data_IF_687271932085
#
_entry.id   IF_687271932085
#
_cell.length_a   1.000
_cell.length_b   1.000
_cell.length_c   1.000
_cell.angle_alpha   90.00
_cell.angle_beta   90.00
_cell.angle_gamma   90.00
#
_symmetry.space_group_name_H-M   'P 1'
#
loop_
_entity.id
_entity.type
_entity.pdbx_description
1 polymer ?
#
# COMPACT_ATOMS: atom_id res chain seq x y z
N UNK A 1 33.53 -2.25 0.55
CA UNK A 1 32.06 -1.86 1.06
C UNK A 1 32.31 -2.21 2.54
N UNK A 2 32.19 -0.98 3.84
CA UNK A 2 31.79 -1.50 5.22
C UNK A 2 30.19 -1.78 5.16
N UNK A 3 30.67 -3.37 5.77
CA UNK A 3 29.31 -3.82 6.69
C UNK A 3 28.19 -2.66 7.60
N UNK A 4 27.06 -2.29 7.19
CA UNK A 4 26.72 -1.59 8.06
C UNK A 4 26.02 -2.82 9.26
N UNK A 5 26.34 -2.44 10.65
CA UNK A 5 26.17 -3.50 11.47
C UNK A 5 24.14 -3.39 11.77
N UNK A 6 23.78 -4.25 11.68
CA UNK A 6 22.74 -4.42 12.04
C UNK A 6 22.39 -4.14 13.55
N UNK A 7 21.85 -3.07 13.84
CA UNK A 7 21.88 -2.85 15.45
C UNK A 7 20.33 -3.85 15.48
N UNK A 8 20.67 -4.83 16.49
CA UNK A 8 20.31 -5.94 16.94
C UNK A 8 19.21 -4.86 18.16
N UNK A 9 18.03 -4.89 17.87
CA UNK A 9 17.21 -4.11 18.94
C UNK A 9 17.26 -5.18 19.81
N UNK A 10 18.05 -4.86 21.45
CA UNK A 10 18.01 -5.47 22.55
C UNK A 10 16.56 -5.27 22.96
N UNK A 11 15.86 -6.32 22.95
CA UNK A 11 14.52 -5.62 23.76
C UNK A 11 14.70 -5.57 25.14
N UNK A 12 14.52 -4.50 25.38
CA UNK A 12 14.37 -3.93 27.02
C UNK A 12 13.48 -5.54 27.42
N UNK A 13 14.42 -5.76 28.58
CA UNK A 13 13.69 -7.06 29.44
C UNK A 13 12.25 -5.88 30.11
N UNK A 14 11.22 -6.63 29.75
CA UNK A 14 9.78 -6.21 30.45
C UNK A 14 10.14 -5.69 31.63
N UNK A 15 9.80 -4.94 32.37
CA UNK A 15 9.27 -4.78 33.90
C UNK A 15 8.62 -5.40 34.33
N UNK A 16 9.28 -6.12 35.14
CA UNK A 16 8.46 -7.31 35.84
C UNK A 16 7.52 -6.55 36.73
N UNK A 17 6.13 -7.18 37.04
CA UNK A 17 5.13 -7.14 37.57
C UNK A 17 4.86 -7.09 38.99
N UNK A 18 4.74 -6.17 39.92
CA UNK A 18 4.91 -6.47 41.09
C UNK A 18 3.53 -7.62 41.55
N UNK A 19 3.96 -8.35 42.26
CA UNK A 19 2.00 -9.47 42.66
C UNK A 19 0.95 -9.03 42.79
N UNK A 20 0.91 -7.71 43.76
CA UNK A 20 -0.01 -6.79 43.53
C UNK A 20 -0.92 -6.07 42.39
N UNK A 21 0.33 -5.83 41.70
CA UNK A 21 -0.05 -5.30 40.08
C UNK A 21 -0.87 -6.51 39.33
N UNK A 22 -0.48 -7.44 39.49
CA UNK A 22 -0.83 -8.56 38.67
C UNK A 22 -2.25 -9.18 39.24
N UNK A 23 -2.58 -8.99 40.28
CA UNK A 23 -3.70 -9.16 41.40
C UNK A 23 -4.77 -8.55 40.73
N UNK A 24 -4.48 -6.98 40.85
CA UNK A 24 -5.65 -6.28 40.24
C UNK A 24 -5.52 -5.84 38.27
N UNK A 25 -4.66 -6.32 38.17
CA UNK A 25 -4.95 -6.51 36.69
C UNK A 25 -6.24 -7.76 36.19
N UNK A 26 -5.82 -8.91 37.05
CA UNK A 26 -6.32 -9.84 37.10
C UNK A 26 -7.87 -10.11 37.13
N UNK A 27 -8.23 -9.02 38.20
CA UNK A 27 -9.64 -8.33 38.59
C UNK A 27 -10.38 -7.47 37.66
N UNK A 28 -9.55 -6.65 37.52
CA UNK A 28 -9.98 -5.11 36.46
C UNK A 28 -10.35 -5.84 34.62
N UNK A 29 -8.89 -6.59 34.40
CA UNK A 29 -9.47 -6.92 33.00
C UNK A 29 -10.73 -7.57 32.56
N UNK A 30 -11.22 -8.64 33.48
CA UNK A 30 -12.56 -9.32 32.95
C UNK A 30 -13.40 -8.22 32.76
N UNK A 31 -13.88 -8.03 33.73
CA UNK A 31 -14.46 -6.44 33.67
C UNK A 31 -14.20 -5.68 32.51
N UNK A 32 -13.56 -5.00 32.54
CA UNK A 32 -13.30 -4.03 31.21
C UNK A 32 -13.87 -4.49 29.97
N UNK A 33 -13.42 -5.62 29.88
CA UNK A 33 -13.69 -6.49 28.25
C UNK A 33 -14.92 -6.74 28.14
N UNK A 34 -15.25 -7.80 29.46
CA UNK A 34 -16.77 -8.14 28.69
C UNK A 34 -18.12 -6.91 29.36
N UNK A 35 -17.73 -6.09 30.02
CA UNK A 35 -19.00 -5.58 30.73
C UNK A 35 -18.92 -4.16 29.71
N UNK A 36 -17.52 -3.80 29.46
CA UNK A 36 -17.73 -2.46 28.95
C UNK A 36 -17.39 -2.31 27.62
N UNK A 37 -16.83 -3.90 27.28
CA UNK A 37 -16.71 -4.06 25.82
C UNK A 37 -15.23 -3.39 25.19
N UNK A 38 -14.42 -2.77 25.69
CA UNK A 38 -13.04 -2.15 25.06
C UNK A 38 -12.16 -3.09 24.46
N UNK A 39 -11.46 -2.30 23.85
CA UNK A 39 -10.77 -3.20 22.51
C UNK A 39 -9.47 -3.01 23.71
N UNK A 40 -8.71 -3.65 22.87
CA UNK A 40 -7.43 -4.27 23.69
C UNK A 40 -6.39 -3.00 23.65
N UNK A 41 -6.43 -1.82 22.74
CA UNK A 41 -5.62 -0.97 22.14
C UNK A 41 -6.39 0.18 23.93
N UNK A 42 -7.47 0.21 23.55
CA UNK A 42 -8.34 1.12 24.39
C UNK A 42 -8.23 0.93 26.05
N UNK A 43 -7.57 -0.41 26.07
CA UNK A 43 -7.81 -0.82 27.81
C UNK A 43 -5.92 -0.55 27.93
N UNK A 44 -5.11 -0.75 27.02
CA UNK A 44 -3.65 -0.45 27.16
C UNK A 44 -3.79 1.22 27.09
N UNK A 45 -3.96 1.84 26.59
CA UNK A 45 -4.06 3.28 26.38
C UNK A 45 -4.93 4.34 28.03
N UNK A 46 -6.04 3.95 28.03
CA UNK A 46 -6.75 4.18 29.43
C UNK A 46 -5.67 3.79 30.98
N UNK A 47 -4.65 2.45 30.88
CA UNK A 47 -3.88 1.84 31.86
C UNK A 47 -3.16 2.01 32.17
N UNK A 48 -2.35 2.64 30.61
CA UNK A 48 -0.41 3.06 30.24
C UNK A 48 -0.14 1.66 30.53
N UNK A 49 -0.64 0.51 30.00
CA UNK A 49 0.17 -0.81 30.24
C UNK A 49 0.31 -1.23 28.41
N UNK A 50 1.45 -1.90 27.99
CA UNK A 50 1.67 -2.49 27.15
C UNK A 50 0.34 -3.26 26.21
N UNK A 51 0.09 -3.26 25.27
CA UNK A 51 -0.91 -4.02 24.39
C UNK A 51 -0.87 -5.28 24.18
N UNK A 52 0.51 -5.94 24.61
CA UNK A 52 1.09 -7.44 24.52
C UNK A 52 0.61 -7.67 25.95
N UNK A 53 1.22 -7.03 26.95
CA UNK A 53 0.99 -7.30 28.42
C UNK A 53 -0.33 -7.79 28.75
N UNK A 54 -1.20 -6.97 28.02
CA UNK A 54 -3.00 -6.88 28.15
C UNK A 54 -3.46 -8.18 27.53
N UNK A 55 -2.90 -8.13 25.77
CA UNK A 55 -3.70 -9.20 25.51
C UNK A 55 -2.73 -10.68 26.06
N UNK A 56 -1.59 -11.04 26.82
CA UNK A 56 -0.96 -11.69 27.12
C UNK A 56 -1.69 -12.52 28.68
N UNK A 57 -2.70 -11.26 29.30
CA UNK A 57 -3.16 -11.39 30.80
C UNK A 57 -4.43 -12.02 30.46
N UNK A 58 -4.95 -11.54 29.29
CA UNK A 58 -6.30 -11.72 29.08
C UNK A 58 -6.24 -13.26 28.27
N UNK A 59 -5.43 -13.62 27.78
CA UNK A 59 -5.60 -15.25 27.42
C UNK A 59 -5.07 -15.78 28.25
N UNK A 60 -4.71 -15.43 28.93
CA UNK A 60 -4.38 -16.54 30.79
C UNK A 60 -5.83 -16.86 31.10
N UNK A 61 -6.14 -15.18 31.47
CA UNK A 61 -7.37 -15.66 32.52
C UNK A 61 -8.80 -15.81 31.67
N UNK A 62 -8.86 -15.56 30.23
CA UNK A 62 -9.97 -15.72 30.00
C UNK A 62 -9.87 -17.22 28.74
N UNK A 63 -10.27 -18.30 29.09
CA UNK A 63 -10.26 -19.37 27.81
C UNK A 63 -11.08 -19.29 26.52
N UNK A 64 -11.64 -17.80 27.01
CA UNK A 64 -12.11 -17.80 25.34
C UNK A 64 -11.00 -17.22 24.47
N UNK A 65 -10.74 -17.84 23.42
CA UNK A 65 -9.38 -16.92 22.68
C UNK A 65 -9.95 -16.17 22.56
N UNK A 66 -9.03 -14.79 23.39
CA UNK A 66 -9.13 -13.47 23.21
C UNK A 66 -9.31 -13.06 21.67
N UNK A 67 -10.26 -12.50 20.99
CA UNK A 67 -10.65 -12.25 19.42
C UNK A 67 -8.98 -11.31 19.57
N UNK A 68 -7.62 -11.69 19.00
CA UNK A 68 -7.07 -11.27 18.79
C UNK A 68 -7.22 -10.65 17.26
N UNK A 69 -7.17 -9.67 17.18
CA UNK A 69 -7.48 -8.57 15.86
C UNK A 69 -7.71 -9.10 14.55
N UNK A 70 -6.81 -10.21 14.26
CA UNK A 70 -6.55 -10.85 13.28
C UNK A 70 -7.80 -12.13 12.53
N UNK A 71 -8.52 -12.13 13.23
CA UNK A 71 -9.83 -13.46 12.86
C UNK A 71 -10.95 -12.80 13.45
N UNK A 72 -11.56 -11.65 13.68
CA UNK A 72 -13.10 -11.48 13.22
C UNK A 72 -12.71 -11.06 11.12
N UNK A 73 -12.99 -12.27 10.44
CA UNK A 73 -13.45 -11.48 9.14
C UNK A 73 -15.10 -11.03 9.69
N UNK A 74 -14.80 -9.62 8.82
CA UNK A 74 -16.24 -9.37 8.58
C UNK A 74 -17.47 -9.75 8.74
N UNK A 75 -17.89 -9.89 10.26
CA UNK A 75 -19.31 -10.02 10.76
C UNK A 75 -20.70 -10.18 9.45
N UNK A 76 -20.34 -10.28 8.15
CA UNK A 76 -21.54 -10.56 7.40
C UNK A 76 -22.21 -11.24 7.27
N UNK A 77 -23.42 -11.48 7.50
CA UNK A 77 -24.50 -12.47 6.74
C UNK A 77 -24.39 -12.70 5.74
N UNK A 78 -24.71 -14.24 4.99
CA UNK A 78 -24.36 -14.95 4.07
C UNK A 78 -25.25 -13.81 2.81
N UNK A 79 -26.33 -13.15 2.96
CA UNK A 79 -27.04 -11.81 2.58
C UNK A 79 -25.93 -11.54 1.83
N UNK A 80 -25.56 -10.78 3.05
CA UNK A 80 -24.55 -9.60 2.79
C UNK A 80 -23.28 -9.51 2.28
N UNK A 81 -22.95 -10.72 2.15
CA UNK A 81 -21.43 -11.48 1.53
C UNK A 81 -22.20 -11.25 -0.36
N UNK A 82 -23.32 -12.11 -0.24
CA UNK A 82 -23.74 -12.19 -1.58
C UNK A 82 -23.86 -10.90 -2.69
N UNK A 83 -24.86 -10.17 -1.75
CA UNK A 83 -24.83 -8.56 -2.52
C UNK A 83 -23.56 -7.82 -2.22
N UNK A 84 -22.63 -7.82 -1.52
CA UNK A 84 -21.49 -7.51 -1.80
C UNK A 84 -20.41 -7.76 -2.91
N UNK A 85 -20.38 -9.37 -3.66
CA UNK A 85 -20.38 -10.17 -4.63
C UNK A 85 -20.88 -9.23 -5.67
N UNK A 86 -22.10 -9.21 -5.64
CA UNK A 86 -23.11 -8.30 -6.60
C UNK A 86 -22.85 -7.31 -7.03
N UNK A 87 -22.26 -6.29 -6.09
CA UNK A 87 -21.99 -4.52 -6.30
C UNK A 87 -20.91 -4.68 -6.68
N UNK A 88 -19.68 -5.68 -6.70
CA UNK A 88 -18.30 -5.69 -6.94
C UNK A 88 -18.37 -6.02 -8.20
N UNK A 89 -18.95 -7.19 -8.82
CA UNK A 89 -19.37 -7.14 -10.24
C UNK A 89 -20.02 -6.21 -11.34
N UNK A 90 -20.91 -5.25 -10.66
CA UNK A 90 -21.47 -4.18 -10.84
C UNK A 90 -21.21 -3.03 -11.45
N UNK A 91 -19.41 -3.52 -10.95
CA UNK A 91 -18.77 -1.88 -10.81
C UNK A 91 -17.88 -1.40 -9.81
N UNK A 92 -18.59 -1.96 -8.75
CA UNK A 92 -18.21 -1.12 -7.55
C UNK A 92 -16.93 -1.43 -7.08
N UNK A 93 -16.03 -0.51 -6.35
CA UNK A 93 -14.78 -0.69 -5.92
C UNK A 93 -14.90 -1.22 -5.06
N UNK A 94 -13.72 -1.78 -4.46
CA UNK A 94 -13.05 -2.87 -3.34
C UNK A 94 -13.10 -1.26 -2.14
N UNK A 95 -12.20 -0.26 -2.94
CA UNK A 95 -12.18 0.75 -1.38
C UNK A 95 -13.37 1.02 -1.03
N UNK A 96 -14.32 1.67 -2.26
CA UNK A 96 -16.08 2.42 -2.18
C UNK A 96 -16.61 1.22 -0.87
N UNK A 97 -16.53 -0.30 -0.88
CA UNK A 97 -17.26 -1.23 -0.36
C UNK A 97 -16.55 -1.12 0.75
N UNK A 98 -14.93 -1.04 0.95
CA UNK A 98 -14.09 -1.18 2.05
C UNK A 98 -14.97 0.02 3.78
N UNK A 99 -14.90 1.50 2.51
CA UNK A 99 -15.28 2.43 3.14
C UNK A 99 -16.88 2.23 3.76
N UNK A 100 -17.87 1.97 3.18
CA UNK A 100 -19.26 1.79 3.42
C UNK A 100 -19.23 0.90 5.06
N UNK A 101 -18.52 0.07 5.12
CA UNK A 101 -18.49 -0.83 5.70
C UNK A 101 -17.19 -0.83 6.67
N UNK A 102 -16.88 0.37 6.68
CA UNK A 102 -16.06 0.67 8.06
C UNK A 102 -14.49 -0.30 7.73
N UNK A 103 -14.40 -0.85 7.03
CA UNK A 103 -13.53 -1.83 6.71
C UNK A 103 -11.90 -1.31 6.21
N UNK A 104 -10.69 -2.53 6.64
CA UNK A 104 -9.74 -2.28 5.59
C UNK A 104 -9.89 -2.64 4.30
N UNK A 105 -9.19 -1.99 3.24
CA UNK A 105 -9.40 -2.74 1.44
C UNK A 105 -8.68 -4.15 1.72
N UNK A 106 -7.74 -4.36 2.72
CA UNK A 106 -7.42 -5.70 2.53
C UNK A 106 -8.50 -6.77 3.45
N UNK A 107 -8.76 -6.34 4.33
CA UNK A 107 -9.81 -7.13 4.68
C UNK A 107 -11.34 -7.24 3.69
N UNK A 108 -11.71 -5.72 2.95
CA UNK A 108 -12.92 -5.94 2.10
C UNK A 108 -12.47 -6.80 1.05
N UNK A 109 -11.12 -7.33 0.78
CA UNK A 109 -10.19 -8.17 -0.60
C UNK A 109 -11.00 -9.92 0.14
N UNK A 110 -10.62 -9.80 1.17
CA UNK A 110 -10.10 -11.27 1.79
C UNK A 110 -12.27 -12.21 1.96
N UNK A 111 -12.73 -10.97 2.71
CA UNK A 111 -14.43 -11.08 2.02
C UNK A 111 -14.90 -11.61 0.88
N UNK A 112 -14.39 -10.77 -0.19
CA UNK A 112 -14.97 -10.83 -1.41
C UNK A 112 -14.00 -12.50 -1.85
N UNK A 113 -13.31 -12.49 -1.42
CA UNK A 113 -12.57 -14.09 -2.11
C UNK A 113 -12.98 -14.69 -1.44
N UNK A 114 -13.54 -15.08 -0.16
CA UNK A 114 -14.25 -16.19 0.31
C UNK A 114 -16.01 -15.93 0.30
N UNK A 115 -16.14 -14.94 -0.37
CA UNK A 115 -17.46 -15.17 -1.51
C UNK A 115 -17.58 -15.72 -2.64
N UNK A 116 -16.43 -16.11 -3.20
CA UNK A 116 -15.82 -16.78 -4.27
C UNK A 116 -15.45 -15.93 -5.39
N UNK A 117 -15.81 -14.53 -5.15
CA UNK A 117 -15.49 -13.28 -6.28
C UNK A 117 -14.12 -13.89 -6.71
N UNK A 118 -14.11 -13.55 -8.13
CA UNK A 118 -12.72 -13.77 -8.84
C UNK A 118 -11.92 -12.02 -8.66
N UNK A 119 -10.64 -11.77 -8.78
CA UNK A 119 -10.61 -10.44 -9.18
C UNK A 119 -10.53 -9.62 -9.96
N UNK A 120 -11.35 -8.83 -10.32
CA UNK A 120 -11.31 -8.35 -11.73
C UNK A 120 -9.93 -7.96 -11.90
N UNK A 121 -9.58 -8.24 -13.02
CA UNK A 121 -7.91 -8.16 -13.52
C UNK A 121 -7.45 -6.67 -13.72
N UNK A 122 -6.72 -6.42 -12.79
CA UNK A 122 -6.62 -4.74 -12.38
C UNK A 122 -6.58 -3.97 -13.45
N UNK A 123 -8.10 -3.02 -13.85
CA UNK A 123 -8.42 -2.58 -14.92
C UNK A 123 -6.75 -1.85 -14.48
N UNK A 124 -6.11 -1.69 -15.50
CA UNK A 124 -4.34 -0.99 -15.40
C UNK A 124 -4.33 -0.34 -15.25
N UNK A 125 -3.59 0.07 -14.76
CA UNK A 125 -2.55 1.58 -14.13
C UNK A 125 -2.48 2.02 -15.65
N UNK A 126 -3.69 2.71 -15.88
CA UNK A 126 -3.02 3.63 -17.34
C UNK A 126 -3.10 2.45 -18.98
N UNK A 127 -2.43 1.34 -18.53
CA UNK A 127 -1.67 0.85 -19.63
C UNK A 127 -2.74 -0.26 -20.29
N UNK A 128 -3.67 -0.95 -19.16
CA UNK A 128 -4.48 -2.13 -19.54
C UNK A 128 -5.22 -1.96 -20.48
N UNK A 129 -5.98 -0.53 -20.78
CA UNK A 129 -6.58 -0.24 -22.70
C UNK A 129 -6.41 -0.75 -23.60
N UNK A 130 -4.93 -0.33 -23.36
CA UNK A 130 -3.93 -0.94 -24.81
C UNK A 130 -2.94 -2.11 -24.82
N UNK A 131 -3.71 -3.23 -25.47
CA UNK A 131 -3.20 -4.39 -25.69
C UNK A 131 -3.03 -5.17 -26.43
N UNK A 132 -1.31 -5.66 -27.13
CA UNK A 132 -1.26 -5.84 -28.25
C UNK A 132 -0.79 -5.01 -29.49
N UNK A 133 -1.09 -5.18 -30.11
CA UNK A 133 -0.97 -4.01 -31.30
C UNK A 133 -1.16 -2.80 -31.53
N UNK A 134 -2.20 -2.30 -30.58
CA UNK A 134 -2.57 -0.72 -30.09
C UNK A 134 -1.33 -0.25 -28.74
N UNK A 135 -0.94 -1.34 -28.39
CA UNK A 135 0.17 -0.67 -27.44
C UNK A 135 1.56 -0.57 -28.27
N UNK A 136 2.14 -0.85 -29.47
CA UNK A 136 3.02 -0.98 -30.21
C UNK A 136 2.75 0.46 -31.00
N UNK A 137 1.94 0.55 -31.60
CA UNK A 137 1.57 1.63 -32.38
C UNK A 137 1.60 2.94 -31.50
N UNK A 138 0.50 3.01 -30.21
CA UNK A 138 0.95 3.98 -29.58
C UNK A 138 2.26 4.49 -28.90
N UNK A 139 3.28 3.06 -28.70
CA UNK A 139 4.42 3.88 -28.06
C UNK A 139 5.25 4.23 -29.31
N UNK A 140 5.22 3.64 -30.62
CA UNK A 140 5.71 4.62 -31.73
C UNK A 140 5.50 5.92 -31.81
N UNK A 141 3.76 6.10 -31.94
CA UNK A 141 3.40 7.35 -31.86
C UNK A 141 3.80 8.56 -30.38
N UNK A 142 4.16 8.19 -29.49
CA UNK A 142 4.75 8.71 -27.95
C UNK A 142 6.27 8.55 -28.86
N UNK A 143 6.64 8.31 -29.14
CA UNK A 143 8.05 8.10 -29.63
C UNK A 143 8.40 9.06 -30.56
N UNK A 144 7.52 9.13 -31.56
CA UNK A 144 8.15 10.26 -32.87
C UNK A 144 7.17 11.46 -32.46
N UNK A 145 6.50 11.55 -31.36
CA UNK A 145 6.16 13.13 -31.17
C UNK A 145 6.74 13.82 -30.03
N UNK A 146 7.70 12.76 -29.53
CA UNK A 146 8.86 13.27 -28.60
C UNK A 146 9.75 13.89 -29.29
N UNK A 147 9.70 12.85 -30.19
CA UNK A 147 11.05 13.42 -31.21
C UNK A 147 11.05 14.74 -31.81
N UNK A 148 9.70 15.14 -32.51
CA UNK A 148 9.46 16.41 -32.51
C UNK A 148 9.44 17.70 -31.76
N UNK A 149 9.37 17.19 -30.47
CA UNK A 149 9.95 17.85 -29.15
C UNK A 149 8.69 18.31 -28.59
N UNK A 150 7.82 17.62 -28.51
CA UNK A 150 6.28 17.77 -28.00
C UNK A 150 6.46 17.75 -26.56
N UNK A 151 5.89 18.64 -25.78
CA UNK A 151 5.98 18.25 -23.94
C UNK A 151 4.96 16.67 -23.78
N UNK A 152 5.07 15.90 -22.60
CA UNK A 152 4.69 14.72 -22.10
C UNK A 152 2.96 14.91 -21.67
N UNK A 153 3.07 16.67 -21.34
CA UNK A 153 1.45 16.98 -21.74
C UNK A 153 0.99 16.84 -22.69
N UNK A 154 1.43 17.35 -23.93
CA UNK A 154 0.40 17.61 -25.14
C UNK A 154 0.59 16.57 -26.03
N UNK A 155 1.10 15.77 -25.89
CA UNK A 155 1.49 14.05 -25.99
C UNK A 155 0.48 13.19 -25.70
N UNK A 156 -0.02 13.26 -24.43
CA UNK A 156 -0.98 13.29 -23.77
C UNK A 156 -2.65 13.76 -23.95
N UNK A 157 -2.44 14.83 -24.38
CA UNK A 157 -3.47 15.01 -24.81
C UNK A 157 -4.29 15.13 -26.13
N UNK A 158 -2.63 14.86 -27.08
CA UNK A 158 -3.17 14.41 -28.60
C UNK A 158 -3.27 13.10 -28.66
N UNK A 159 -3.08 12.24 -27.97
CA UNK A 159 -3.45 10.80 -28.12
C UNK A 159 -4.07 10.09 -26.97
N UNK A 160 -4.75 11.34 -26.09
CA UNK A 160 -5.74 10.76 -25.39
C UNK A 160 -5.44 9.98 -24.32
N UNK A 161 -4.49 10.12 -24.23
CA UNK A 161 -3.98 9.00 -23.03
C UNK A 161 -3.07 9.64 -21.86
N UNK A 162 -3.17 9.08 -20.42
CA UNK A 162 -3.04 9.57 -18.76
C UNK A 162 -1.21 10.20 -19.26
N UNK A 163 -0.79 11.53 -19.10
CA UNK A 163 0.67 12.01 -18.87
C UNK A 163 1.87 10.67 -18.00
N UNK A 164 0.99 10.38 -17.04
CA UNK A 164 1.92 9.11 -16.64
C UNK A 164 2.09 7.99 -17.18
N UNK A 165 0.68 7.41 -18.45
CA UNK A 165 0.99 6.30 -19.57
C UNK A 165 2.35 7.13 -20.80
N UNK A 166 2.09 8.27 -21.01
CA UNK A 166 3.55 8.81 -21.82
C UNK A 166 4.60 8.69 -21.38
N UNK A 167 5.01 8.94 -19.70
CA UNK A 167 6.13 8.89 -19.00
C UNK A 167 6.79 7.08 -19.35
N UNK A 168 5.82 6.31 -19.11
CA UNK A 168 5.92 4.92 -18.78
C UNK A 168 6.57 4.62 -20.38
N UNK A 169 6.11 5.12 -21.55
CA UNK A 169 6.07 4.43 -22.22
C UNK A 169 7.80 4.82 -22.85
N UNK A 170 7.84 6.00 -22.88
CA UNK A 170 9.16 6.68 -22.50
C UNK A 170 9.94 6.26 -22.11
N UNK A 171 10.10 5.98 -20.89
CA UNK A 171 11.32 5.14 -20.20
C UNK A 171 11.37 3.94 -20.79
N UNK A 172 9.92 3.01 -21.26
CA UNK A 172 10.16 1.66 -21.41
C UNK A 172 10.92 1.78 -22.86
N UNK A 173 10.95 2.71 -23.74
CA UNK A 173 11.79 2.77 -24.56
C UNK A 173 13.08 3.64 -25.30
N UNK A 174 13.48 3.68 -23.46
CA UNK A 174 14.54 3.85 -23.44
C UNK A 174 15.17 5.57 -23.31
N UNK A 175 13.76 6.30 -23.39
CA UNK A 175 14.27 8.03 -23.32
C UNK A 175 14.46 8.56 -22.22
N UNK A 176 15.78 9.15 -21.83
CA UNK A 176 15.88 9.27 -20.39
C UNK A 176 14.90 10.83 -20.50
N UNK A 177 14.58 10.96 -18.86
CA UNK A 177 13.15 11.77 -18.67
C UNK A 177 14.19 13.10 -19.04
N UNK A 178 13.79 14.39 -19.24
CA UNK A 178 13.90 15.43 -19.90
C UNK A 178 14.78 16.42 -19.01
N UNK A 179 14.86 16.27 -17.45
CA UNK A 179 15.95 16.20 -16.42
C UNK A 179 17.61 15.76 -16.48
N UNK A 180 17.25 14.72 -17.21
CA UNK A 180 18.80 14.14 -17.58
C UNK A 180 19.03 14.42 -18.97
N UNK A 181 18.47 14.61 -19.78
CA UNK A 181 18.77 14.71 -21.16
C UNK A 181 19.28 16.30 -21.64
N UNK A 182 18.74 17.32 -20.93
CA UNK A 182 19.04 18.59 -20.45
C UNK A 182 20.31 18.45 -19.70
N UNK A 183 20.72 17.82 -18.57
CA UNK A 183 21.97 17.33 -18.08
C UNK A 183 22.95 16.85 -19.59
N UNK A 184 22.62 15.98 -20.19
CA UNK A 184 23.54 15.25 -21.43
C UNK A 184 23.91 16.01 -22.58
N UNK A 185 22.56 17.22 -22.40
CA UNK A 185 23.03 18.22 -23.57
C UNK A 185 24.39 19.10 -23.08
N UNK A 186 24.57 19.60 -21.81
CA UNK A 186 24.53 20.17 -21.32
C UNK A 186 25.89 19.60 -21.17
N UNK A 187 26.39 18.64 -20.83
CA UNK A 187 28.00 17.92 -20.60
C UNK A 187 28.16 17.67 -21.93
N UNK A 188 27.58 17.03 -23.08
CA UNK A 188 28.22 17.43 -24.62
C UNK A 188 28.61 19.18 -25.30
N UNK A 189 27.56 19.70 -24.86
CA UNK A 189 28.08 21.53 -24.65
C UNK A 189 29.45 22.19 -24.40
N UNK A 190 29.76 21.09 -23.08
CA UNK A 190 30.65 21.63 -22.04
C UNK A 190 31.72 20.89 -22.97
N UNK A 191 31.74 19.58 -22.96
CA UNK A 191 32.74 18.87 -23.95
C UNK A 191 33.26 19.31 -25.05
N UNK A 192 32.32 20.13 -26.24
CA UNK A 192 32.12 20.51 -27.08
C UNK A 192 33.04 21.72 -27.31
N UNK A 193 32.95 22.52 -26.22
CA UNK A 193 33.44 23.74 -25.78
C UNK A 193 34.45 23.93 -24.90
N UNK A 194 35.05 22.64 -24.41
CA UNK A 194 36.31 22.28 -23.56
C UNK A 194 37.66 22.95 -24.28
N UNK A 195 38.38 23.82 -23.88
CA UNK A 195 39.60 24.57 -24.91
C UNK A 195 40.11 23.37 -24.90
N UNK A 196 40.86 23.10 -26.02
CA UNK A 196 42.57 22.40 -26.10
C UNK A 196 43.29 22.89 -25.93
N UNK A 197 43.63 23.20 -24.72
CA UNK A 197 45.01 23.00 -23.93
C UNK A 197 46.12 22.25 -24.95
N UNK A 198 46.78 22.95 -26.18
CA UNK A 198 47.82 22.41 -26.87
C UNK A 198 48.80 23.13 -26.18
N UNK A 199 49.30 22.45 -25.06
CA UNK A 199 50.40 22.95 -24.66
C UNK A 199 51.63 22.80 -25.48
N UNK A 200 52.67 23.11 -25.53
CA UNK A 200 53.61 22.82 -26.59
C UNK A 200 54.95 22.06 -26.05
#
# INVERSE_FOLDING_TARGET
>A
MPDTPHTAHRRRPAPLLTAQQRDTLAAALPVLHHQCRWSVDKIANETGWDPRTVRRFLREQTTTPVRGAMASGLRLTVKQRRELARRYENGATVNTLAAEYDCTWMRMWDTLIAAGVTPRAKRGTGLGRYTGTDRVLLRANVVILSHEGATPQTIAERCEIAATTVTNLLDEAGYPRRGAQQAQRQALDVAQHAPCDTSP
#
